data_IF_231271680951
#
_entry.id   IF_231271680951
#
_cell.length_a   1.000
_cell.length_b   1.000
_cell.length_c   1.000
_cell.angle_alpha   90.00
_cell.angle_beta   90.00
_cell.angle_gamma   90.00
#
_symmetry.space_group_name_H-M   'P 1'
#
loop_
_entity.id
_entity.type
_entity.pdbx_description
1 polymer ?
#
# COMPACT_ATOMS: atom_id res chain seq x y z
N UNK A 1 -0.02 21.59 3.85
CA UNK A 1 -0.38 21.58 5.96
C UNK A 1 -1.72 20.31 6.15
N UNK A 2 -2.29 19.92 5.14
CA UNK A 2 -3.27 19.54 5.54
C UNK A 2 -2.91 17.68 5.13
N UNK A 3 -1.80 17.61 4.18
CA UNK A 3 -1.67 16.04 3.80
C UNK A 3 -0.99 15.47 5.46
N UNK A 4 -0.09 15.91 6.22
CA UNK A 4 0.21 15.79 7.69
C UNK A 4 -0.57 15.67 8.96
N UNK A 5 -1.53 16.33 8.42
CA UNK A 5 -3.09 15.97 9.50
C UNK A 5 -3.89 14.78 8.95
N UNK A 6 -4.37 14.99 7.67
CA UNK A 6 -4.59 13.81 7.60
C UNK A 6 -3.42 12.19 7.59
N UNK A 7 -2.55 12.06 7.81
CA UNK A 7 -1.61 11.14 7.83
C UNK A 7 -1.52 10.72 9.25
N UNK A 8 -1.67 12.01 10.25
CA UNK A 8 -0.86 11.46 12.06
C UNK A 8 -2.88 11.49 12.25
N UNK A 9 -3.32 12.25 11.70
CA UNK A 9 -4.95 11.78 12.15
C UNK A 9 -5.42 10.47 11.73
N UNK A 10 -5.48 9.42 10.80
CA UNK A 10 -5.41 8.32 10.63
C UNK A 10 -4.36 7.11 10.91
N UNK A 11 -3.38 7.91 11.75
CA UNK A 11 -2.44 7.09 12.46
C UNK A 11 -2.84 6.42 13.92
N UNK A 12 -3.23 5.07 13.91
CA UNK A 12 -3.90 4.68 14.79
C UNK A 12 -2.27 3.36 15.52
N UNK A 13 -1.96 3.80 16.74
CA UNK A 13 -1.50 2.13 17.14
C UNK A 13 -2.18 0.87 17.77
N UNK A 14 -1.65 -0.45 17.03
CA UNK A 14 -2.38 -1.63 16.77
C UNK A 14 -1.50 -2.45 17.38
N UNK A 15 -1.71 -3.20 18.21
CA UNK A 15 -1.24 -4.63 18.55
C UNK A 15 -1.35 -5.66 17.92
N UNK A 16 -0.71 -6.60 17.10
CA UNK A 16 -0.68 -7.88 16.93
C UNK A 16 -0.62 -9.11 17.77
N UNK A 17 -1.65 -9.70 17.37
CA UNK A 17 -2.24 -10.70 18.44
C UNK A 17 -1.05 -11.79 17.87
N UNK A 18 -0.87 -13.38 18.95
CA UNK A 18 0.30 -14.08 19.16
C UNK A 18 0.27 -15.21 18.18
N UNK A 19 -1.38 -14.85 16.96
CA UNK A 19 -1.40 -15.47 15.52
C UNK A 19 -1.11 -14.48 14.41
N UNK A 20 -0.33 -13.34 14.68
CA UNK A 20 0.04 -12.54 13.96
C UNK A 20 -0.96 -11.78 12.75
N UNK A 21 -2.28 -11.64 14.20
CA UNK A 21 -3.30 -10.93 13.14
C UNK A 21 -3.59 -9.48 13.59
N UNK A 22 -4.29 -8.82 13.19
CA UNK A 22 -4.19 -7.14 13.48
C UNK A 22 -5.49 -6.63 12.85
N UNK A 23 -5.96 -5.75 13.96
CA UNK A 23 -7.52 -5.54 13.73
C UNK A 23 -8.45 -4.45 13.17
N UNK A 24 -8.09 -4.33 12.12
CA UNK A 24 -7.86 -3.14 11.26
C UNK A 24 -9.25 -2.07 11.96
N UNK A 25 -9.13 -1.11 12.19
CA UNK A 25 -10.01 -0.15 12.72
C UNK A 25 -11.33 0.63 11.33
N UNK A 26 -12.31 0.24 11.83
CA UNK A 26 -13.52 0.47 10.80
C UNK A 26 -13.32 1.39 9.83
N UNK A 27 -12.75 2.53 10.12
CA UNK A 27 -12.32 4.02 9.59
C UNK A 27 -11.51 3.60 8.81
N UNK A 28 -9.94 3.28 8.76
CA UNK A 28 -8.70 2.98 8.36
C UNK A 28 -9.16 1.73 6.81
N UNK A 29 -10.62 0.66 7.18
CA UNK A 29 -10.61 -0.60 6.10
C UNK A 29 -11.82 0.76 4.97
N UNK A 30 -12.68 1.47 5.76
CA UNK A 30 -13.05 2.58 4.76
C UNK A 30 -12.56 3.46 3.81
N UNK A 31 -11.61 3.76 4.11
CA UNK A 31 -10.42 5.04 4.06
C UNK A 31 -9.77 4.05 2.81
N UNK A 32 -9.25 3.15 2.82
CA UNK A 32 -8.29 2.13 1.86
C UNK A 32 -9.45 1.48 1.18
N UNK A 33 -10.62 1.13 1.07
CA UNK A 33 -11.49 0.84 0.31
C UNK A 33 -11.12 -0.98 0.73
N UNK A 34 -10.58 -1.43 1.81
CA UNK A 34 -10.21 -2.92 2.06
C UNK A 34 -11.61 -3.67 1.62
N UNK A 35 -12.18 -4.63 0.83
CA UNK A 35 -13.23 -5.67 1.45
C UNK A 35 -13.20 -7.15 1.62
N UNK A 36 -12.82 -8.18 0.81
CA UNK A 36 -12.84 -9.39 1.23
C UNK A 36 -10.90 -9.90 0.76
N UNK A 37 -10.75 -8.89 -0.52
CA UNK A 37 -9.43 -9.82 -0.34
C UNK A 37 -8.49 -8.20 -0.82
N UNK A 38 -7.09 -8.80 0.06
CA UNK A 38 -6.54 -7.17 0.26
C UNK A 38 -4.94 -7.92 -0.45
N UNK A 39 -4.63 -6.61 -1.09
CA UNK A 39 -2.77 -7.18 -0.69
C UNK A 39 -2.04 -6.84 -0.19
N UNK A 40 -1.22 -7.36 0.37
CA UNK A 40 0.22 -6.98 1.51
C UNK A 40 1.34 -6.54 0.56
N UNK A 41 1.68 -5.46 0.38
CA UNK A 41 3.37 -5.41 -0.03
C UNK A 41 4.09 -4.91 0.82
N UNK A 42 5.19 -5.62 0.77
CA UNK A 42 6.31 -5.16 1.47
C UNK A 42 7.25 -4.15 0.94
N UNK A 43 7.24 -2.82 1.58
CA UNK A 43 8.47 -1.92 1.43
C UNK A 43 9.14 -1.94 2.25
N UNK A 44 10.45 -2.31 2.14
CA UNK A 44 11.30 -1.95 2.92
C UNK A 44 10.97 -2.32 5.01
N UNK A 45 10.91 -1.87 5.54
CA UNK A 45 10.75 -1.19 7.03
C UNK A 45 9.37 -0.94 7.18
N UNK A 46 8.03 -0.57 5.86
CA UNK A 46 6.63 -0.72 6.38
C UNK A 46 5.99 -1.80 5.54
N UNK A 47 5.07 -2.14 5.69
CA UNK A 47 3.88 -2.73 4.97
C UNK A 47 2.63 -1.97 4.65
N UNK A 48 2.32 -2.00 3.34
CA UNK A 48 1.66 -1.35 2.99
C UNK A 48 0.14 -2.55 2.62
N UNK A 49 -1.19 -2.11 3.06
CA UNK A 49 -2.58 -2.98 2.85
C UNK A 49 -3.18 -2.10 1.47
N UNK A 50 -3.73 -2.99 0.15
CA UNK A 50 -3.96 -2.15 -0.83
C UNK A 50 -5.34 -2.93 -0.94
N UNK A 51 -6.65 -2.32 -1.47
CA UNK A 51 -7.58 -2.90 -1.91
C UNK A 51 -6.80 -3.96 -3.55
N UNK A 52 -7.37 -5.38 -3.83
CA UNK A 52 -7.04 -5.96 -4.32
C UNK A 52 -7.20 -5.17 -5.84
N UNK A 53 -7.96 -5.15 -6.42
CA UNK A 53 -8.91 -4.37 -8.05
C UNK A 53 -7.97 -2.87 -7.66
N UNK A 54 -7.90 -2.30 -6.74
CA UNK A 54 -6.64 -1.19 -6.75
C UNK A 54 -5.34 -1.60 -7.17
N UNK A 55 -4.98 -2.28 -6.31
CA UNK A 55 -3.52 -2.79 -6.66
C UNK A 55 -3.19 -3.26 -8.13
N UNK A 56 -4.02 -3.79 -8.58
CA UNK A 56 -3.81 -4.52 -10.09
C UNK A 56 -3.98 -2.84 -11.17
N UNK A 57 -5.07 -2.51 -10.71
CA UNK A 57 -5.17 -1.09 -11.79
C UNK A 57 -4.25 -0.12 -11.30
N UNK A 58 -3.39 -0.09 -10.55
CA UNK A 58 -1.96 0.42 -10.20
C UNK A 58 -0.72 -0.08 -11.02
N UNK A 59 -0.61 -1.10 -10.83
CA UNK A 59 -0.16 -2.22 -11.35
C UNK A 59 0.41 -1.96 -12.95
N UNK A 60 -0.59 -2.05 -13.52
CA UNK A 60 -1.23 -2.06 -14.88
C UNK A 60 -1.30 -1.08 -15.61
N UNK A 61 -0.94 0.02 -14.62
CA UNK A 61 -0.69 1.40 -14.93
C UNK A 61 1.07 1.94 -14.98
N UNK A 62 1.06 1.31 -13.99
CA UNK A 62 2.57 1.49 -14.15
C UNK A 62 3.31 0.63 -14.98
N UNK A 63 3.29 -0.35 -15.47
CA UNK A 63 3.34 -1.51 -16.76
C UNK A 63 3.17 -1.07 -17.70
N UNK A 64 2.02 0.37 -17.94
CA UNK A 64 2.27 0.90 -19.44
C UNK A 64 3.35 2.10 -18.92
N UNK A 65 4.12 2.59 -18.40
CA UNK A 65 5.07 4.02 -18.56
C UNK A 65 6.22 2.87 -19.02
N UNK A 66 6.61 1.54 -19.15
CA UNK A 66 7.64 0.92 -18.42
C UNK A 66 8.14 0.04 -19.77
N UNK A 67 7.93 0.39 -21.50
CA UNK A 67 8.35 0.19 -22.32
C UNK A 67 9.77 0.88 -22.86
N UNK A 68 9.37 2.02 -22.95
CA UNK A 68 9.75 3.46 -23.64
C UNK A 68 10.64 4.16 -22.34
N UNK A 69 10.50 4.21 -21.39
CA UNK A 69 10.33 5.16 -21.06
C UNK A 69 11.70 5.42 -19.17
N UNK A 70 12.30 3.45 -19.15
CA UNK A 70 13.08 3.59 -18.16
C UNK A 70 14.21 4.42 -17.98
N UNK A 71 14.40 5.07 -17.17
CA UNK A 71 15.57 6.03 -16.75
C UNK A 71 16.79 5.20 -16.91
N UNK A 72 17.92 5.49 -17.76
CA UNK A 72 19.07 4.42 -17.98
C UNK A 72 19.67 4.18 -16.30
N UNK A 73 19.20 5.33 -15.70
CA UNK A 73 19.85 4.96 -13.90
C UNK A 73 19.29 3.94 -13.57
N UNK A 74 17.89 3.26 -14.02
CA UNK A 74 17.10 2.31 -13.03
C UNK A 74 17.37 0.91 -14.10
N UNK A 75 18.27 1.02 -14.94
CA UNK A 75 18.49 -0.63 -15.71
C UNK A 75 19.32 -1.12 -14.92
N UNK A 76 18.86 -1.64 -13.70
CA UNK A 76 19.98 -2.83 -12.67
C UNK A 76 19.06 -2.89 -11.43
N UNK A 77 17.96 -1.85 -11.24
CA UNK A 77 17.40 -1.97 -9.92
C UNK A 77 16.92 -3.87 -10.30
N UNK A 78 16.68 -4.54 -9.36
CA UNK A 78 16.00 -5.85 -8.98
C UNK A 78 15.77 -5.43 -7.81
N UNK A 79 14.51 -5.87 -7.72
CA UNK A 79 13.97 -6.11 -6.46
C UNK A 79 14.23 -7.38 -5.27
#
# INVERSE_FOLDING_TARGET
RSLKQLLVGYAHDMDMDSAGRVLLPPMLRKFAELDKSVVMVGQGSKVELWNEARWEAQVAQALTFSDDALPPELEGFTL
#
